data_IF_532408240539
#
_entry.id   IF_532408240539
#
_cell.length_a   1.000
_cell.length_b   1.000
_cell.length_c   1.000
_cell.angle_alpha   90.00
_cell.angle_beta   90.00
_cell.angle_gamma   90.00
#
_symmetry.space_group_name_H-M   'P 1'
#
loop_
_entity.id
_entity.type
_entity.pdbx_description
1 polymer ?
#
# COMPACT_ATOMS: atom_id res chain seq x y z
N UNK A 1 -40.00 7.56 -35.57
CA UNK A 1 -40.03 7.98 -34.34
C UNK A 1 -39.11 8.11 -33.47
N UNK A 2 -38.91 9.97 -33.50
CA UNK A 2 -37.93 10.71 -33.26
C UNK A 2 -36.53 10.45 -33.13
N UNK A 3 -35.33 10.18 -33.83
CA UNK A 3 -34.15 11.11 -34.02
C UNK A 3 -33.94 12.00 -32.68
N UNK A 4 -32.80 12.03 -32.11
CA UNK A 4 -31.84 13.07 -31.62
C UNK A 4 -30.92 13.30 -31.55
N UNK A 5 -30.28 14.23 -32.59
CA UNK A 5 -28.71 14.39 -33.03
C UNK A 5 -27.64 15.12 -32.24
N UNK A 6 -26.80 15.78 -32.73
CA UNK A 6 -25.54 15.91 -31.78
C UNK A 6 -25.62 17.49 -31.41
N UNK A 7 -26.23 17.88 -30.52
CA UNK A 7 -25.80 19.00 -29.89
C UNK A 7 -25.37 19.15 -28.36
N UNK A 8 -24.12 18.76 -28.07
CA UNK A 8 -23.31 19.36 -26.53
C UNK A 8 -22.60 20.48 -27.24
N UNK A 9 -23.02 21.67 -27.73
CA UNK A 9 -22.36 23.48 -28.38
C UNK A 9 -22.22 23.69 -26.82
N UNK A 10 -21.67 23.58 -26.03
CA UNK A 10 -20.66 25.04 -25.49
C UNK A 10 -21.55 26.03 -24.97
N UNK A 11 -21.56 25.55 -23.25
CA UNK A 11 -21.97 26.28 -22.47
C UNK A 11 -20.68 28.07 -22.26
N UNK A 12 -21.50 29.30 -22.39
CA UNK A 12 -20.60 30.27 -22.43
C UNK A 12 -19.82 30.32 -21.46
N UNK A 13 -18.33 30.35 -21.68
CA UNK A 13 -16.92 30.59 -21.19
C UNK A 13 -17.34 31.71 -20.00
N UNK A 14 -18.52 32.40 -19.63
CA UNK A 14 -18.96 33.57 -18.99
C UNK A 14 -19.26 33.40 -18.01
N UNK A 15 -19.86 32.48 -17.60
CA UNK A 15 -20.70 31.69 -16.35
C UNK A 15 -20.04 31.20 -15.25
N UNK A 16 -18.59 30.34 -15.88
CA UNK A 16 -17.75 29.61 -15.17
C UNK A 16 -17.58 30.66 -13.31
N UNK A 17 -16.78 32.22 -13.65
CA UNK A 17 -16.39 32.30 -12.48
C UNK A 17 -17.45 33.11 -11.60
N UNK A 18 -18.46 32.85 -12.00
CA UNK A 18 -19.89 33.68 -11.33
C UNK A 18 -20.72 32.44 -10.74
N UNK A 19 -20.75 31.26 -10.67
CA UNK A 19 -21.50 30.17 -10.15
C UNK A 19 -20.09 29.27 -9.32
N UNK A 20 -19.14 29.21 -9.64
CA UNK A 20 -17.65 28.52 -8.85
C UNK A 20 -17.72 28.72 -7.35
N UNK A 21 -18.02 30.21 -7.20
CA UNK A 21 -17.65 30.47 -5.42
C UNK A 21 -19.44 29.60 -4.85
N UNK A 22 -20.50 29.78 -5.58
CA UNK A 22 -21.84 29.53 -5.16
C UNK A 22 -21.99 28.10 -4.77
N UNK A 23 -21.28 27.50 -5.85
CA UNK A 23 -20.97 25.93 -6.21
C UNK A 23 -20.13 25.37 -4.59
N UNK A 24 -19.68 26.02 -4.44
CA UNK A 24 -18.14 25.57 -3.56
C UNK A 24 -18.70 25.82 -2.56
N UNK A 25 -18.98 27.39 -1.78
CA UNK A 25 -20.06 27.35 -1.04
C UNK A 25 -21.27 26.29 -0.47
N UNK A 26 -21.62 25.82 -1.66
CA UNK A 26 -23.24 25.21 -1.57
C UNK A 26 -22.18 24.06 -1.12
N UNK A 27 -21.33 23.21 -1.68
CA UNK A 27 -20.66 22.15 -1.50
C UNK A 27 -19.98 22.29 -0.26
N UNK A 28 -19.78 23.26 0.48
CA UNK A 28 -18.93 23.71 1.69
C UNK A 28 -19.99 23.24 3.08
N UNK A 29 -21.39 24.28 2.60
CA UNK A 29 -22.15 23.85 3.60
C UNK A 29 -23.03 22.77 3.32
N UNK A 30 -23.12 21.95 2.30
CA UNK A 30 -23.59 20.67 2.37
C UNK A 30 -22.63 19.60 2.70
N UNK A 31 -21.72 19.69 2.98
CA UNK A 31 -20.61 18.74 3.26
C UNK A 31 -20.28 19.31 4.67
N UNK A 32 -20.48 20.32 5.26
CA UNK A 32 -20.78 20.91 7.08
C UNK A 32 -21.74 20.05 7.53
N UNK A 33 -22.65 20.09 6.60
CA UNK A 33 -24.46 19.70 7.16
C UNK A 33 -24.41 18.64 7.17
N UNK A 34 -23.83 17.76 6.27
CA UNK A 34 -23.62 16.22 6.07
C UNK A 34 -23.08 15.31 7.22
N UNK A 35 -21.78 16.25 7.37
CA UNK A 35 -20.75 16.27 8.56
C UNK A 35 -21.64 15.97 9.68
N UNK A 36 -22.14 17.21 9.89
CA UNK A 36 -22.82 17.13 11.25
C UNK A 36 -23.32 16.49 11.97
N UNK A 37 -24.68 15.74 10.38
CA UNK A 37 -25.69 15.29 10.74
C UNK A 37 -25.00 13.49 10.64
N UNK A 38 -24.07 13.27 9.96
CA UNK A 38 -23.30 11.81 10.37
C UNK A 38 -23.03 11.56 11.61
N UNK A 39 -21.76 12.86 12.32
CA UNK A 39 -21.10 12.51 13.18
C UNK A 39 -22.17 12.75 14.68
N UNK A 40 -23.72 13.38 14.27
CA UNK A 40 -24.39 13.50 15.04
C UNK A 40 -25.52 12.57 15.41
N UNK A 41 -26.08 11.78 14.59
CA UNK A 41 -26.92 10.90 14.18
C UNK A 41 -26.52 9.46 14.93
N UNK A 42 -24.95 9.44 14.18
CA UNK A 42 -24.40 7.70 14.52
C UNK A 42 -23.07 8.42 15.04
N UNK A 43 -23.00 8.04 16.39
CA UNK A 43 -21.35 7.65 17.10
C UNK A 43 -20.67 7.06 15.98
N UNK A 44 -19.72 7.33 15.22
CA UNK A 44 -18.40 7.13 14.28
C UNK A 44 -17.81 6.43 15.53
N UNK A 45 -17.68 5.20 16.11
CA UNK A 45 -16.85 4.74 16.50
C UNK A 45 -15.34 5.14 16.43
N UNK A 46 -14.51 5.59 17.68
CA UNK A 46 -13.63 6.12 17.07
C UNK A 46 -12.23 5.29 15.86
N UNK A 47 -11.53 5.90 15.23
CA UNK A 47 -10.72 4.62 14.31
C UNK A 47 -9.84 4.34 15.39
N UNK A 48 -9.10 4.83 16.72
CA UNK A 48 -8.73 3.95 17.38
C UNK A 48 -9.35 4.16 18.76
N UNK A 49 -10.13 2.58 18.66
CA UNK A 49 -11.10 2.65 19.98
C UNK A 49 -10.21 2.42 21.77
N UNK A 50 -9.33 1.97 21.42
CA UNK A 50 -8.69 1.84 22.50
C UNK A 50 -7.08 2.78 23.17
N UNK A 51 -7.42 4.01 22.50
CA UNK A 51 -6.23 5.51 22.52
C UNK A 51 -5.54 5.64 21.84
N UNK A 52 -4.20 5.56 22.48
CA UNK A 52 -2.90 6.28 22.50
C UNK A 52 -2.02 4.72 22.41
N UNK A 53 -2.39 3.96 22.91
CA UNK A 53 -1.09 3.00 23.47
C UNK A 53 -0.21 3.33 23.51
N UNK A 54 1.37 2.34 23.41
CA UNK A 54 2.49 3.02 23.24
C UNK A 54 3.81 3.54 22.65
N UNK A 55 3.38 5.07 22.65
CA UNK A 55 4.10 5.60 21.65
C UNK A 55 5.69 5.49 21.34
N UNK A 56 6.29 5.06 22.70
CA UNK A 56 7.91 4.81 22.24
C UNK A 56 8.24 3.57 21.80
N UNK A 57 7.24 2.57 21.08
CA UNK A 57 7.07 1.81 20.14
C UNK A 57 7.86 1.83 19.36
N UNK A 58 7.63 3.20 18.28
CA UNK A 58 8.68 3.31 17.44
C UNK A 58 9.09 4.96 18.16
N UNK A 59 10.73 4.74 17.59
CA UNK A 59 11.66 5.77 18.18
C UNK A 59 12.02 6.64 17.41
N UNK A 60 11.95 7.52 16.01
CA UNK A 60 12.34 7.93 14.65
C UNK A 60 14.14 7.78 14.49
N UNK A 61 14.61 8.50 16.14
CA UNK A 61 15.96 8.46 15.80
C UNK A 61 16.69 6.99 16.12
N UNK A 62 16.36 6.12 16.52
CA UNK A 62 16.40 4.72 16.46
C UNK A 62 16.14 4.21 14.98
N UNK A 63 15.27 4.31 14.94
CA UNK A 63 14.72 3.51 13.88
C UNK A 63 15.27 3.94 12.57
N UNK A 64 15.30 5.26 12.02
CA UNK A 64 16.19 5.88 10.92
C UNK A 64 17.82 5.28 10.86
N UNK A 65 18.56 5.63 11.90
CA UNK A 65 19.71 4.61 12.04
C UNK A 65 19.14 2.78 11.71
N UNK A 66 18.28 2.53 12.16
CA UNK A 66 18.14 0.78 11.53
C UNK A 66 18.00 0.68 10.04
N UNK A 67 17.38 1.70 9.63
CA UNK A 67 16.42 1.89 7.93
C UNK A 67 17.86 2.24 7.00
N UNK A 68 18.79 3.13 7.76
CA UNK A 68 20.64 3.13 7.13
C UNK A 68 21.12 2.46 6.80
N UNK A 69 21.50 0.70 7.71
CA UNK A 69 21.83 -0.20 7.79
C UNK A 69 21.09 -0.81 6.55
N UNK A 70 22.59 -2.00 6.35
CA UNK A 70 22.16 -2.76 5.07
C UNK A 70 21.24 -3.91 5.49
N UNK A 71 19.54 -3.43 4.35
CA UNK A 71 18.38 -4.71 5.07
C UNK A 71 18.96 -5.83 5.39
N UNK A 72 17.75 -6.51 6.40
CA UNK A 72 18.22 -7.51 6.74
C UNK A 72 17.24 -9.14 5.17
N UNK A 73 18.34 -10.24 5.34
CA UNK A 73 18.13 -10.82 4.53
C UNK A 73 17.09 -11.80 4.47
N UNK A 74 16.02 -11.72 3.34
CA UNK A 74 14.67 -12.44 3.71
C UNK A 74 15.06 -13.50 2.96
N UNK A 75 14.38 -14.63 3.57
CA UNK A 75 14.51 -16.26 3.38
C UNK A 75 12.80 -16.15 3.07
N UNK A 76 12.72 -16.40 2.20
CA UNK A 76 11.32 -16.20 1.50
C UNK A 76 10.67 -17.82 1.16
N UNK A 77 9.62 -18.21 1.85
CA UNK A 77 8.97 -19.61 1.55
C UNK A 77 7.86 -19.76 0.27
N UNK A 78 8.29 -19.58 -0.95
CA UNK A 78 7.26 -19.18 -1.82
C UNK A 78 6.66 -20.91 -2.06
N UNK A 79 5.15 -20.43 -2.43
CA UNK A 79 4.29 -21.88 -3.06
C UNK A 79 4.17 -21.41 -4.67
N UNK A 80 3.92 -22.07 -5.49
CA UNK A 80 3.18 -21.64 -6.98
C UNK A 80 1.91 -21.98 -6.72
N UNK A 81 1.02 -20.44 -6.39
CA UNK A 81 -0.50 -20.69 -6.69
C UNK A 81 -1.24 -20.67 -8.15
N UNK A 82 -0.66 -20.84 -9.09
CA UNK A 82 -0.78 -20.34 -10.41
C UNK A 82 -0.41 -20.03 -11.94
N UNK A 83 -0.87 -20.13 -12.88
CA UNK A 83 -0.62 -19.65 -13.98
C UNK A 83 -1.31 -19.12 -14.63
N UNK A 84 -0.96 -18.02 -15.92
CA UNK A 84 -1.73 -17.69 -17.05
C UNK A 84 -1.06 -16.82 -18.48
N UNK A 85 -2.21 -16.40 -19.06
CA UNK A 85 -1.56 -15.67 -20.30
C UNK A 85 -2.38 -13.99 -19.87
N UNK A 86 -1.48 -13.30 -20.07
CA UNK A 86 -2.12 -11.96 -20.41
C UNK A 86 -1.41 -11.62 -21.79
N UNK A 87 -2.56 -11.19 -22.62
CA UNK A 87 -2.11 -10.30 -24.03
C UNK A 87 -0.81 -11.55 -24.99
N UNK A 88 -1.08 -12.69 -24.15
CA UNK A 88 0.15 -13.12 -24.95
C UNK A 88 1.50 -13.80 -24.10
N UNK A 89 1.81 -12.95 -23.58
CA UNK A 89 2.68 -12.80 -22.38
C UNK A 89 1.72 -14.62 -21.14
N UNK A 90 2.85 -15.39 -20.91
CA UNK A 90 2.80 -15.93 -20.03
C UNK A 90 3.47 -15.67 -18.25
N UNK A 91 2.50 -15.60 -17.54
CA UNK A 91 3.11 -15.23 -16.35
C UNK A 91 2.55 -16.26 -15.07
N UNK A 92 3.26 -16.55 -14.21
CA UNK A 92 2.93 -17.66 -12.91
C UNK A 92 2.47 -16.67 -11.93
N UNK A 93 2.03 -16.67 -10.86
CA UNK A 93 1.10 -16.35 -9.47
C UNK A 93 1.93 -16.85 -8.32
N UNK A 94 2.80 -16.57 -7.21
CA UNK A 94 3.46 -16.81 -6.31
C UNK A 94 2.84 -16.46 -5.01
N UNK A 95 2.81 -17.02 -4.09
CA UNK A 95 2.39 -16.55 -2.85
C UNK A 95 3.85 -17.02 -1.95
N UNK A 96 4.55 -16.10 -0.98
CA UNK A 96 5.32 -15.79 -0.22
C UNK A 96 5.45 -15.41 1.17
N UNK A 97 5.83 -16.44 2.12
CA UNK A 97 6.13 -15.76 3.33
C UNK A 97 7.35 -15.71 4.20
N UNK A 98 7.45 -14.71 5.09
CA UNK A 98 9.45 -14.26 5.74
C UNK A 98 8.58 -14.06 6.61
N UNK A 99 9.67 -14.62 7.97
CA UNK A 99 9.96 -13.67 9.22
C UNK A 99 9.75 -11.77 9.13
N UNK A 100 9.14 -11.38 9.41
CA UNK A 100 9.53 -9.93 9.97
C UNK A 100 10.96 -9.51 10.29
N UNK A 101 11.63 -8.79 9.42
CA UNK A 101 12.78 -7.96 9.86
C UNK A 101 12.05 -7.16 11.26
N UNK A 102 12.61 -7.30 12.65
CA UNK A 102 12.11 -6.58 13.96
C UNK A 102 13.29 -6.62 14.49
N UNK A 103 13.66 -5.69 15.65
CA UNK A 103 14.23 -5.65 16.81
C UNK A 103 13.24 -6.44 18.23
N UNK A 104 13.85 -6.12 19.35
CA UNK A 104 13.05 -6.54 20.78
C UNK A 104 11.67 -5.56 20.98
N UNK A 105 11.78 -4.33 21.06
CA UNK A 105 10.85 -3.81 20.79
C UNK A 105 9.82 -3.46 20.16
N UNK A 106 10.40 -4.20 18.41
CA UNK A 106 9.04 -4.00 17.16
C UNK A 106 8.70 -5.19 17.59
N UNK A 107 9.42 -6.75 18.06
CA UNK A 107 8.66 -7.93 18.76
C UNK A 107 7.67 -7.64 19.45
N UNK A 108 7.96 -6.90 20.50
CA UNK A 108 6.83 -6.68 21.86
C UNK A 108 5.50 -5.84 21.03
N UNK A 109 5.56 -5.04 20.05
CA UNK A 109 4.79 -3.46 20.11
C UNK A 109 3.97 -4.42 18.76
N UNK A 110 4.69 -5.42 17.83
CA UNK A 110 3.74 -6.21 16.63
C UNK A 110 3.07 -7.10 17.37
N UNK A 111 1.20 -7.27 17.00
CA UNK A 111 0.93 -8.53 16.90
C UNK A 111 1.79 -9.64 16.31
N UNK A 112 1.34 -10.85 16.87
CA UNK A 112 2.01 -11.68 16.82
C UNK A 112 1.48 -12.11 15.09
N UNK A 113 -0.11 -12.01 14.98
CA UNK A 113 -0.16 -12.05 13.34
C UNK A 113 0.85 -11.77 12.71
N UNK A 114 0.98 -10.58 12.94
CA UNK A 114 1.66 -9.66 11.95
C UNK A 114 3.51 -10.22 12.11
N UNK A 115 4.14 -11.08 13.09
CA UNK A 115 5.03 -11.53 12.93
C UNK A 115 5.94 -12.07 11.50
N UNK A 116 4.80 -13.16 10.72
CA UNK A 116 4.87 -13.29 9.68
C UNK A 116 4.56 -12.33 8.70
N UNK A 117 5.52 -12.09 7.89
CA UNK A 117 4.96 -11.18 6.58
C UNK A 117 4.41 -12.23 5.32
N UNK A 118 3.47 -11.47 4.65
CA UNK A 118 3.10 -11.89 3.38
C UNK A 118 3.11 -11.68 1.94
N UNK A 119 3.05 -12.24 1.37
CA UNK A 119 3.34 -11.25 -0.26
C UNK A 119 2.80 -12.38 -0.87
N UNK A 120 2.26 -11.55 -2.12
CA UNK A 120 1.80 -12.65 -3.61
C UNK A 120 2.55 -11.48 -4.84
N UNK A 121 2.99 -12.63 -5.74
CA UNK A 121 3.75 -11.69 -6.97
C UNK A 121 3.24 -12.37 -7.75
N UNK A 122 3.15 -11.67 -9.11
CA UNK A 122 2.67 -11.95 -10.81
C UNK A 122 4.54 -11.70 -11.34
N UNK A 123 4.62 -12.12 -12.24
CA UNK A 123 5.97 -12.31 -12.85
C UNK A 123 6.00 -12.72 -14.30
N UNK A 124 6.31 -12.62 -15.38
CA UNK A 124 6.51 -13.42 -16.52
C UNK A 124 7.01 -14.56 -15.86
N UNK A 125 6.87 -15.78 -16.49
CA UNK A 125 7.31 -17.07 -16.45
C UNK A 125 8.49 -17.25 -17.55
N UNK A 126 9.45 -16.20 -17.85
CA UNK A 126 10.91 -16.60 -18.11
C UNK A 126 11.34 -15.07 -17.07
N UNK A 127 10.99 -14.79 -16.20
CA UNK A 127 11.59 -14.10 -15.14
C UNK A 127 13.36 -14.03 -14.83
N UNK A 128 13.98 -13.17 -14.97
CA UNK A 128 15.30 -12.74 -15.14
C UNK A 128 16.14 -11.48 -14.69
N UNK A 129 17.65 -11.56 -14.69
CA UNK A 129 17.84 -10.52 -14.75
C UNK A 129 17.59 -9.27 -15.71
N UNK A 130 16.89 -8.94 -16.42
CA UNK A 130 16.42 -8.09 -17.69
C UNK A 130 15.22 -7.20 -17.23
N UNK A 131 14.03 -8.42 -16.02
CA UNK A 131 13.19 -7.93 -15.78
C UNK A 131 12.80 -7.47 -14.62
N UNK A 132 12.12 -5.94 -14.50
CA UNK A 132 12.21 -5.04 -13.97
C UNK A 132 11.06 -5.64 -12.46
N UNK A 133 11.45 -5.17 -11.55
CA UNK A 133 10.66 -5.74 -10.10
C UNK A 133 9.69 -4.22 -9.12
N UNK A 134 8.48 -4.32 -9.25
CA UNK A 134 8.02 -3.49 -8.49
C UNK A 134 7.27 -4.14 -7.22
N UNK A 135 7.38 -3.39 -6.47
CA UNK A 135 6.78 -3.28 -4.90
C UNK A 135 5.33 -2.48 -4.67
N UNK A 136 4.62 -3.34 -4.97
CA UNK A 136 3.19 -3.03 -4.00
C UNK A 136 2.61 -2.80 -2.99
N UNK A 137 2.60 -1.28 -1.98
CA UNK A 137 2.60 -1.20 -0.64
C UNK A 137 0.68 -0.95 -0.85
N UNK A 138 -0.04 -1.36 0.60
CA UNK A 138 -1.65 -1.55 0.93
C UNK A 138 -1.42 0.09 1.15
N UNK A 139 -2.87 0.64 0.29
CA UNK A 139 -3.42 1.57 1.11
C UNK A 139 -4.46 1.34 2.57
N UNK A 140 -4.50 2.30 3.28
CA UNK A 140 -5.33 1.91 4.29
C UNK A 140 -7.08 1.36 4.04
N UNK A 141 -6.78 0.45 4.58
CA UNK A 141 -8.01 -1.12 4.76
C UNK A 141 -7.81 -2.01 3.43
N UNK A 142 -6.91 -2.03 2.82
CA UNK A 142 -6.49 -2.58 1.69
C UNK A 142 -5.98 -4.24 1.87
N UNK A 143 -7.06 -5.14 2.43
CA UNK A 143 -6.65 -6.46 2.70
C UNK A 143 -6.51 -7.53 1.75
N UNK A 144 -5.88 -8.31 2.28
CA UNK A 144 -5.21 -8.92 0.91
C UNK A 144 -4.37 -8.16 0.22
N UNK A 145 -4.32 -8.88 -1.17
CA UNK A 145 -3.63 -8.80 -2.54
C UNK A 145 -3.98 -8.13 -4.21
N UNK A 146 -5.38 -8.75 -3.91
CA UNK A 146 -6.26 -8.67 -4.83
C UNK A 146 -6.42 -7.46 -5.78
N UNK A 147 -6.64 -6.29 -5.21
CA UNK A 147 -6.41 -5.22 -5.70
C UNK A 147 -5.08 -4.71 -6.69
N UNK A 148 -3.98 -4.83 -6.13
CA UNK A 148 -2.75 -4.67 -6.42
C UNK A 148 -1.82 -5.26 -7.34
N UNK A 149 -2.39 -6.77 -7.03
CA UNK A 149 -2.23 -7.82 -8.37
C UNK A 149 -2.89 -7.26 -9.50
N UNK A 150 -3.92 -6.80 -9.35
CA UNK A 150 -5.16 -6.42 -10.94
C UNK A 150 -4.10 -5.35 -11.49
N UNK A 151 -3.75 -4.24 -11.01
CA UNK A 151 -3.05 -3.24 -11.22
C UNK A 151 -1.58 -3.86 -11.30
N UNK A 152 -1.14 -4.45 -11.44
CA UNK A 152 0.50 -5.48 -11.49
C UNK A 152 0.35 -5.84 -12.88
N UNK A 153 -1.28 -7.06 -12.99
CA UNK A 153 -1.25 -8.16 -14.25
C UNK A 153 -0.64 -7.61 -15.18
N UNK A 154 -1.42 -6.39 -15.53
CA UNK A 154 -0.90 -5.53 -17.33
C UNK A 154 0.84 -5.17 -17.39
N UNK A 155 1.33 -5.46 -16.09
CA UNK A 155 2.80 -5.21 -16.25
C UNK A 155 3.59 -6.14 -16.51
N UNK A 156 3.09 -7.35 -16.80
CA UNK A 156 4.23 -8.56 -16.95
C UNK A 156 4.34 -8.23 -18.52
N UNK A 157 3.56 -7.51 -19.35
CA UNK A 157 3.75 -7.33 -20.76
C UNK A 157 4.86 -6.42 -21.12
N UNK A 158 5.75 -6.10 -20.21
CA UNK A 158 6.48 -5.09 -20.03
C UNK A 158 7.61 -5.35 -19.67
N UNK A 159 7.45 -6.92 -19.30
CA UNK A 159 8.37 -7.53 -17.99
C UNK A 159 8.76 -6.95 -17.09
N UNK A 160 7.73 -6.72 -16.23
CA UNK A 160 7.71 -6.18 -15.11
C UNK A 160 7.25 -7.26 -13.73
N UNK A 161 7.78 -7.64 -13.19
CA UNK A 161 7.09 -8.28 -11.45
C UNK A 161 6.74 -7.88 -10.65
N UNK A 162 5.16 -7.99 -10.34
CA UNK A 162 4.65 -7.01 -9.55
C UNK A 162 4.74 -8.32 -8.02
N UNK A 163 5.40 -7.52 -6.72
CA UNK A 163 4.88 -8.07 -5.74
C UNK A 163 4.16 -7.45 -4.97
N UNK A 164 2.99 -7.85 -3.96
CA UNK A 164 2.52 -7.31 -3.03
C UNK A 164 2.34 -7.62 -1.97
N UNK A 165 2.87 -6.51 -1.18
CA UNK A 165 2.88 -7.07 0.54
C UNK A 165 1.95 -6.64 1.19
N UNK A 166 1.14 -8.00 1.73
CA UNK A 166 0.09 -7.59 2.88
C UNK A 166 0.74 -7.19 3.95
N UNK A 167 -0.10 -5.64 3.97
CA UNK A 167 0.81 -4.52 5.60
C UNK A 167 -0.11 -5.35 6.61
N UNK A 168 1.70 -4.61 7.61
CA UNK A 168 0.95 -5.26 9.13
C UNK A 168 -0.60 -4.63 9.59
N UNK A 169 -1.36 -5.71 10.86
CA UNK A 169 -2.85 -5.24 11.16
C UNK A 169 -3.67 -5.65 10.04
N UNK A 170 -3.78 -6.11 8.77
CA UNK A 170 -4.54 -6.32 7.64
C UNK A 170 -4.29 -7.40 7.04
N UNK A 171 -5.60 -7.64 6.60
CA UNK A 171 -5.98 -9.59 6.48
C UNK A 171 -5.52 -10.61 6.90
N UNK A 172 -4.37 -11.50 6.74
CA UNK A 172 -4.66 -12.49 7.67
C UNK A 172 -3.41 -11.96 8.61
N UNK A 173 -2.92 -10.83 8.73
CA UNK A 173 -1.81 -10.29 9.82
C UNK A 173 -2.91 -9.67 10.99
N UNK A 174 -3.84 -9.30 11.04
CA UNK A 174 -4.89 -8.65 11.72
C UNK A 174 -5.03 -9.13 13.11
N UNK A 175 -5.14 -8.63 14.25
CA UNK A 175 -5.00 -8.82 15.33
C UNK A 175 -6.57 -9.01 15.74
N UNK A 176 -6.98 -10.17 16.98
CA UNK A 176 -8.06 -11.08 16.85
C UNK A 176 -8.57 -9.79 17.56
N UNK A 177 -10.61 -9.09 17.85
CA UNK A 177 -10.98 -8.27 17.64
C UNK A 177 -10.95 -7.12 17.19
N UNK A 178 -9.61 -6.48 16.21
CA UNK A 178 -9.72 -5.42 15.12
C UNK A 178 -10.73 -5.41 14.07
N UNK A 179 -11.65 -4.26 14.01
CA UNK A 179 -12.88 -4.36 13.10
C UNK A 179 -12.15 -3.41 12.27
N UNK A 180 -11.97 -4.20 10.88
CA UNK A 180 -11.70 -3.68 9.30
C UNK A 180 -10.47 -3.22 9.33
N UNK A 181 -10.15 -2.18 9.00
CA UNK A 181 -9.03 -1.12 8.71
C UNK A 181 -8.70 -0.46 10.44
N UNK A 182 -10.08 -0.08 11.28
CA UNK A 182 -9.61 0.43 12.15
C UNK A 182 -8.55 -0.24 13.72
N UNK A 183 -7.63 0.34 13.70
CA UNK A 183 -6.75 0.08 14.38
C UNK A 183 -6.58 0.15 15.70
N UNK A 184 -6.30 -0.39 17.08
CA UNK A 184 -6.84 -0.31 18.21
C UNK A 184 -6.16 0.76 18.75
N UNK A 185 -4.73 1.36 18.66
CA UNK A 185 -4.05 2.04 19.22
C UNK A 185 -3.38 2.78 17.86
N UNK A 186 -3.19 4.37 18.55
CA UNK A 186 -2.36 5.29 17.16
C UNK A 186 -1.16 4.71 17.32
N UNK A 187 -0.51 4.17 18.29
CA UNK A 187 0.34 3.69 18.24
C UNK A 187 1.23 2.51 17.20
N UNK A 188 -0.36 1.63 16.97
CA UNK A 188 -0.07 0.69 16.14
C UNK A 188 -0.22 1.15 14.76
N UNK A 189 -0.38 2.61 14.09
CA UNK A 189 -0.05 3.14 12.93
C UNK A 189 1.21 3.33 13.00
N UNK A 190 2.20 3.64 13.93
CA UNK A 190 3.72 3.88 13.72
C UNK A 190 4.11 2.87 13.84
N UNK A 191 3.87 1.57 14.42
CA UNK A 191 4.30 0.46 14.45
C UNK A 191 4.43 -0.25 13.01
N UNK A 192 2.70 -0.20 12.26
CA UNK A 192 2.25 -0.69 10.88
C UNK A 192 3.13 0.49 10.15
N UNK A 193 3.61 1.61 10.42
CA UNK A 193 4.35 2.33 8.88
C UNK A 193 5.50 1.85 9.55
N UNK A 194 6.28 1.66 10.39
CA UNK A 194 7.49 1.20 10.47
C UNK A 194 7.91 -0.20 9.93
N UNK A 195 7.13 -1.24 10.52
CA UNK A 195 7.12 -2.50 9.73
C UNK A 195 6.90 -2.53 8.29
N UNK A 196 6.38 -1.86 7.52
CA UNK A 196 5.83 -2.02 6.34
C UNK A 196 7.11 -1.46 5.61
N UNK A 197 7.83 -0.16 6.33
CA UNK A 197 9.31 0.30 5.63
C UNK A 197 10.48 -0.55 5.48
N UNK A 198 10.68 -1.56 6.81
CA UNK A 198 11.67 -2.43 7.01
C UNK A 198 10.99 -3.53 5.78
N UNK A 199 10.15 -4.31 5.94
CA UNK A 199 9.68 -5.40 4.94
C UNK A 199 9.99 -4.81 3.79
N UNK A 200 9.62 -3.31 3.39
CA UNK A 200 9.46 -3.17 1.98
C UNK A 200 11.15 -2.72 1.30
N UNK A 201 11.79 -2.01 2.30
CA UNK A 201 13.45 -1.85 1.77
C UNK A 201 14.03 -3.42 2.17
N UNK A 202 13.68 -4.93 2.91
CA UNK A 202 14.41 -6.11 2.56
C UNK A 202 13.49 -6.44 1.59
N UNK A 203 12.79 -6.41 0.93
CA UNK A 203 12.23 -6.90 -0.32
C UNK A 203 12.59 -6.42 -1.14
N UNK A 204 13.14 -5.10 -1.59
CA UNK A 204 13.97 -4.29 -2.28
C UNK A 204 15.21 -4.97 -2.42
N UNK A 205 16.21 -5.33 -1.13
CA UNK A 205 17.27 -5.56 -1.13
C UNK A 205 17.36 -7.19 -1.38
N UNK A 206 16.29 -8.31 -1.45
CA UNK A 206 15.87 -9.60 -2.00
C UNK A 206 16.03 -9.35 -3.50
N UNK A 207 15.14 -8.66 -4.05
CA UNK A 207 14.91 -8.78 -5.98
C UNK A 207 16.24 -8.21 -6.05
N UNK A 208 16.97 -7.30 -5.26
CA UNK A 208 17.89 -6.40 -6.43
C UNK A 208 18.94 -8.07 -6.08
N UNK A 209 19.28 -9.09 -4.85
CA UNK A 209 20.32 -10.06 -4.82
C UNK A 209 19.58 -11.29 -5.61
N UNK A 210 18.12 -11.19 -5.89
CA UNK A 210 17.98 -12.27 -7.23
C UNK A 210 18.24 -12.01 -8.50
N UNK A 211 18.61 -11.26 -8.59
CA UNK A 211 19.15 -10.37 -10.09
C UNK A 211 18.14 -9.85 -10.67
N UNK A 212 16.84 -9.26 -9.92
CA UNK A 212 15.51 -8.01 -11.20
C UNK A 212 17.00 -6.93 -11.39
N UNK A 213 16.56 -6.64 -11.99
CA UNK A 213 16.84 -5.56 -13.21
C UNK A 213 16.32 -3.86 -12.62
N UNK A 214 15.38 -2.95 -13.55
CA UNK A 214 15.21 -1.95 -12.45
C UNK A 214 14.22 -2.50 -11.79
N UNK A 215 14.79 -1.73 -10.29
CA UNK A 215 13.17 -1.55 -9.37
C UNK A 215 12.78 -0.48 -9.22
N UNK A 216 11.27 -0.69 -8.26
CA UNK A 216 10.28 0.62 -8.02
C UNK A 216 8.89 -0.01 -7.05
N UNK A 217 9.05 0.87 -6.52
CA UNK A 217 8.10 0.72 -5.04
C UNK A 217 6.33 1.56 -5.73
N UNK A 218 5.44 1.63 -5.12
CA UNK A 218 4.09 2.17 -5.35
C UNK A 218 3.22 2.07 -4.56
N UNK A 219 2.34 2.79 -4.01
CA UNK A 219 1.51 2.47 -3.13
C UNK A 219 0.25 3.12 -3.52
N UNK A 220 -0.74 3.37 -2.70
CA UNK A 220 -2.10 4.35 -3.12
C UNK A 220 -2.22 4.67 -1.24
N UNK A 221 -2.84 6.21 -1.16
CA UNK A 221 -2.70 6.76 0.30
C UNK A 221 -1.51 6.69 1.30
N UNK A 222 -2.18 5.95 2.13
CA UNK A 222 -0.61 5.33 3.18
C UNK A 222 0.51 4.48 2.61
N UNK A 223 -0.23 3.59 1.51
CA UNK A 223 0.46 2.71 1.11
C UNK A 223 1.44 4.16 0.04
N UNK A 224 1.34 5.24 -0.59
CA UNK A 224 1.89 5.92 -1.14
C UNK A 224 2.90 6.94 -0.04
N UNK A 225 2.66 7.12 1.07
CA UNK A 225 3.30 7.97 2.11
C UNK A 225 4.59 6.73 2.19
N UNK A 226 4.36 5.36 2.67
CA UNK A 226 5.35 4.47 3.13
C UNK A 226 6.04 4.00 1.41
N UNK A 227 5.81 3.81 0.87
CA UNK A 227 6.40 4.23 -1.32
C UNK A 227 7.45 5.17 -0.98
N UNK A 228 7.53 6.57 -0.75
CA UNK A 228 8.06 7.74 -0.54
C UNK A 228 8.74 7.07 0.26
N UNK A 229 8.73 7.33 1.66
CA UNK A 229 9.48 6.74 2.53
C UNK A 229 10.87 5.62 2.15
N UNK A 230 10.36 4.48 1.36
CA UNK A 230 11.38 3.07 1.13
C UNK A 230 11.95 3.93 0.17
N UNK A 231 11.97 4.76 -0.95
CA UNK A 231 12.54 5.20 -2.42
C UNK A 231 13.14 6.00 -1.41
N UNK A 232 13.19 6.74 -0.44
CA UNK A 232 14.17 7.90 0.11
C UNK A 232 15.12 7.48 1.12
N UNK A 233 15.03 6.05 1.53
CA UNK A 233 15.90 5.36 1.93
C UNK A 233 16.72 4.22 1.71
N UNK A 234 15.87 3.73 0.38
CA UNK A 234 16.46 2.36 -0.83
C UNK A 234 17.98 3.19 -0.66
N UNK A 235 18.92 1.73 -0.45
CA UNK A 235 20.26 1.97 -1.36
C UNK A 235 20.30 1.38 -2.37
N UNK A 236 19.39 1.30 -3.42
CA UNK A 236 19.07 1.38 -4.78
C UNK A 236 18.90 1.99 -5.66
N UNK A 237 19.12 2.21 -6.31
CA UNK A 237 18.25 3.21 -7.58
C UNK A 237 16.85 2.50 -7.97
N UNK A 238 15.88 3.22 -7.08
CA UNK A 238 14.35 2.96 -7.11
C UNK A 238 13.61 3.92 -7.61
N UNK A 239 13.06 3.61 -8.63
CA UNK A 239 11.92 4.32 -9.17
C UNK A 239 10.60 4.43 -8.27
N UNK A 240 10.02 5.88 -7.76
CA UNK A 240 8.87 5.68 -6.63
C UNK A 240 7.84 6.45 -7.71
N UNK A 241 6.85 5.89 -7.60
CA UNK A 241 5.07 6.12 -8.17
C UNK A 241 4.39 6.28 -6.88
N UNK A 242 4.64 7.60 -5.85
CA UNK A 242 3.51 7.45 -4.92
C UNK A 242 1.85 8.17 -5.62
N UNK A 243 1.22 7.39 -5.07
CA UNK A 243 -0.76 7.75 -5.41
C UNK A 243 -1.21 8.06 -4.07
N UNK A 244 -0.87 9.63 -3.77
CA UNK A 244 -1.11 9.70 -2.44
C UNK A 244 -2.82 10.50 -2.46
#
# INVERSE_FOLDING_TARGET
>A
MLQLGPYLTALPRAVGPLLEPLAARTSLAIDHAWTQVVHGLTPLDPFFPKGWGNLCAVNWETDEKCFQQEPPHLQIQWKKIGEGCFNGVQYEKLEGEFETPYDERMMAALPVQSHRARVQMVQPKNAGPDTSFVLHLAGTGDHGFSRRLKIGLPLVEKNIATIALEGPYYGARRPPGQQGSRLHHVSDLLVLGRTTIMEGLSLLHWAHREGYGRMGVTGLSMGGVHASMIGGLSHYPVSVTPQL
#
